data_IF_190228484499
#
_entry.id   IF_190228484499
#
_cell.length_a   1.000
_cell.length_b   1.000
_cell.length_c   1.000
_cell.angle_alpha   90.00
_cell.angle_beta   90.00
_cell.angle_gamma   90.00
#
_symmetry.space_group_name_H-M   'P 1'
#
loop_
_entity.id
_entity.type
_entity.pdbx_description
1 polymer ?
#
# COMPACT_ATOMS: atom_id res chain seq x y z
N UNK A 1 -6.39 14.15 -9.62
CA UNK A 1 -5.85 15.06 -8.85
C UNK A 1 -5.06 15.36 -8.04
N UNK A 2 -3.96 16.28 -7.79
CA UNK A 2 -2.48 16.68 -7.61
C UNK A 2 -2.23 15.82 -5.86
N UNK A 3 -3.49 15.48 -5.14
CA UNK A 3 -3.33 15.14 -3.99
C UNK A 3 -2.96 13.90 -4.38
N UNK A 4 -3.33 12.94 -5.13
CA UNK A 4 -3.57 11.60 -5.57
C UNK A 4 -2.21 11.99 -6.08
N UNK A 5 -1.83 12.19 -6.96
CA UNK A 5 -0.02 12.68 -7.86
C UNK A 5 1.00 12.30 -6.37
N UNK A 6 0.74 13.63 -5.81
CA UNK A 6 1.70 13.27 -4.72
C UNK A 6 1.63 11.91 -3.46
N UNK A 7 0.48 11.15 -3.50
CA UNK A 7 0.66 9.92 -2.59
C UNK A 7 1.23 9.24 -3.33
N UNK A 8 0.39 8.85 -5.12
CA UNK A 8 1.27 7.83 -5.77
C UNK A 8 2.87 7.64 -6.14
N UNK A 9 3.43 9.55 -6.10
CA UNK A 9 4.85 9.27 -6.42
C UNK A 9 5.45 8.98 -4.54
N UNK A 10 4.65 8.81 -4.00
CA UNK A 10 5.12 8.43 -2.18
C UNK A 10 5.20 7.42 -2.17
N UNK A 11 3.86 6.49 -2.82
CA UNK A 11 3.61 5.33 -2.70
C UNK A 11 4.45 4.46 -3.55
N UNK A 12 5.56 5.07 -4.55
CA UNK A 12 6.59 4.31 -5.39
C UNK A 12 7.91 4.82 -4.98
N UNK A 13 8.21 5.81 -3.98
CA UNK A 13 9.45 6.24 -3.17
C UNK A 13 9.25 4.86 -1.90
N UNK A 14 7.83 4.40 -1.29
CA UNK A 14 7.86 3.88 0.37
C UNK A 14 7.86 2.54 0.09
N UNK A 15 7.17 2.02 -1.19
CA UNK A 15 6.89 0.51 -1.67
C UNK A 15 5.72 -0.11 -1.14
N UNK A 16 5.06 -1.11 -1.88
CA UNK A 16 3.52 -1.68 -1.18
C UNK A 16 4.24 -2.44 -0.55
N UNK A 17 5.21 -3.48 -0.33
CA UNK A 17 5.89 -4.03 0.54
C UNK A 17 6.52 -3.97 1.33
N UNK A 18 6.43 -4.09 2.77
CA UNK A 18 7.12 -4.36 3.94
C UNK A 18 8.29 -4.35 3.95
N UNK A 19 10.16 -3.70 4.27
CA UNK A 19 10.75 -4.06 4.51
C UNK A 19 11.19 -4.41 6.08
N UNK A 20 11.85 -5.58 6.54
CA UNK A 20 11.96 -5.59 7.98
C UNK A 20 13.19 -4.88 8.42
N UNK A 21 14.12 -4.08 7.79
CA UNK A 21 14.99 -2.84 7.68
C UNK A 21 14.36 -1.89 7.91
N UNK A 22 12.80 -1.75 7.74
CA UNK A 22 12.64 -0.35 7.53
C UNK A 22 12.10 0.49 8.90
N UNK A 23 12.76 1.42 9.36
CA UNK A 23 12.53 2.30 10.51
C UNK A 23 10.81 2.45 10.56
N UNK A 24 10.33 2.75 11.58
CA UNK A 24 9.40 2.77 12.65
C UNK A 24 8.38 3.98 11.33
N UNK A 25 9.00 4.98 11.26
CA UNK A 25 8.62 6.15 10.82
C UNK A 25 8.26 5.90 9.31
N UNK A 26 9.20 4.93 8.80
CA UNK A 26 8.56 4.77 6.81
C UNK A 26 7.87 3.45 6.89
N UNK A 27 7.61 2.86 8.07
CA UNK A 27 6.71 1.82 7.91
C UNK A 27 5.16 2.60 8.44
N UNK A 28 5.56 4.02 8.98
CA UNK A 28 3.92 4.63 9.35
C UNK A 28 3.77 5.70 8.11
N UNK A 29 4.51 6.08 7.51
CA UNK A 29 4.97 6.72 6.19
C UNK A 29 3.89 5.65 5.08
N UNK A 30 4.31 4.60 4.84
CA UNK A 30 3.60 3.58 3.88
C UNK A 30 2.14 3.56 4.29
N UNK A 31 2.33 3.34 5.24
CA UNK A 31 0.01 2.64 5.69
C UNK A 31 -0.55 4.33 5.28
N UNK A 32 0.11 5.62 5.92
CA UNK A 32 -0.19 6.93 5.30
C UNK A 32 -0.38 7.10 3.88
N UNK A 33 0.91 7.14 2.88
CA UNK A 33 0.58 7.37 1.69
C UNK A 33 -0.54 6.08 0.66
N UNK A 34 -0.60 4.36 1.76
CA UNK A 34 -1.55 4.02 0.55
C UNK A 34 -2.81 4.50 0.69
N UNK A 35 -3.29 4.69 2.18
CA UNK A 35 -4.29 5.00 3.12
C UNK A 35 -4.84 6.37 1.55
N UNK A 36 -4.35 7.24 1.71
CA UNK A 36 -4.26 8.46 0.89
C UNK A 36 -4.78 8.21 -0.62
N UNK A 37 -3.94 6.98 -1.19
CA UNK A 37 -3.74 6.80 -2.93
C UNK A 37 -5.22 5.63 -3.23
N UNK A 38 -5.54 4.65 -2.33
CA UNK A 38 -6.42 3.80 -2.21
C UNK A 38 -7.84 4.61 -2.21
N UNK A 39 -8.09 5.67 -0.76
CA UNK A 39 -9.00 6.37 -0.79
C UNK A 39 -9.44 7.09 -2.07
N UNK A 40 -8.30 8.29 -2.65
CA UNK A 40 -8.44 8.85 -3.52
C UNK A 40 -8.61 8.50 -5.15
N UNK A 41 -8.70 7.38 -4.97
CA UNK A 41 -9.10 6.27 -6.55
C UNK A 41 -7.77 5.52 -7.33
N UNK A 42 -6.23 5.70 -6.58
CA UNK A 42 -5.27 5.44 -7.40
C UNK A 42 -5.47 4.04 -8.14
N UNK A 43 -5.46 3.56 -8.92
CA UNK A 43 -5.66 2.12 -9.86
C UNK A 43 -4.68 1.20 -9.21
N UNK A 44 -3.32 1.87 -9.17
CA UNK A 44 -2.91 1.17 -8.42
C UNK A 44 -2.45 0.46 -7.14
N UNK A 45 -3.03 0.96 -6.53
CA UNK A 45 -3.04 1.17 -5.12
C UNK A 45 -4.60 0.08 -5.43
N UNK A 46 -5.67 0.63 -5.49
CA UNK A 46 -6.73 -0.50 -5.48
C UNK A 46 -6.80 -1.96 -6.49
N UNK A 47 -5.75 -1.80 -7.14
CA UNK A 47 -5.02 -3.04 -8.08
C UNK A 47 -4.36 -4.08 -7.11
N UNK A 48 -3.22 -3.65 -6.10
CA UNK A 48 -2.60 -4.07 -5.28
C UNK A 48 -3.44 -4.86 -4.33
N UNK A 49 -3.89 -4.03 -3.41
CA UNK A 49 -4.82 -4.14 -2.15
C UNK A 49 -6.05 -5.31 -2.46
N UNK A 50 -6.20 -5.03 -3.83
CA UNK A 50 -7.03 -6.24 -4.34
C UNK A 50 -6.57 -7.81 -4.43
N UNK A 51 -5.22 -7.63 -5.05
CA UNK A 51 -4.37 -8.71 -5.05
C UNK A 51 -3.96 -9.51 -3.85
N UNK A 52 -3.66 -8.53 -2.98
CA UNK A 52 -3.41 -8.80 -1.57
C UNK A 52 -4.36 -9.95 -1.01
N UNK A 53 -5.08 -9.19 -0.73
CA UNK A 53 -6.46 -9.47 -0.07
C UNK A 53 -6.71 -11.01 -0.83
N UNK A 54 -6.65 -11.12 -1.92
CA UNK A 54 -7.41 -12.39 -2.87
C UNK A 54 -6.10 -13.49 -2.79
N UNK A 55 -4.92 -13.30 -2.59
CA UNK A 55 -3.92 -13.75 -2.32
C UNK A 55 -4.40 -14.45 -0.60
N UNK A 56 -4.28 -13.60 0.45
CA UNK A 56 -4.38 -13.78 1.75
C UNK A 56 -5.96 -14.87 1.99
N UNK A 57 -6.54 -14.68 0.87
CA UNK A 57 -8.01 -15.12 1.60
C UNK A 57 -7.99 -16.38 0.75
N UNK A 58 -6.89 -16.94 -0.26
CA UNK A 58 -6.58 -18.65 -1.30
C UNK A 58 -5.47 -18.66 -0.38
N UNK A 59 -4.68 -18.29 0.47
CA UNK A 59 -3.88 -19.07 1.65
C UNK A 59 -4.87 -19.87 3.04
N UNK A 60 -4.78 -20.92 2.64
CA UNK A 60 -5.19 -22.06 3.78
C UNK A 60 -4.56 -21.20 5.40
N UNK A 61 -5.65 -20.51 6.14
CA UNK A 61 -5.06 -20.40 7.33
C UNK A 61 -4.54 -21.85 8.22
N UNK A 62 -3.32 -21.71 8.44
CA UNK A 62 -2.89 -22.69 9.38
C UNK A 62 -3.95 -22.61 10.85
N UNK A 63 -4.27 -23.47 11.45
CA UNK A 63 -5.28 -23.74 12.68
C UNK A 63 -4.53 -23.91 13.85
#
# INVERSE_FOLDING_TARGET
TYVLELSDNLVKNVTFNENEKDEHVRKYLRIDALNWACTLGSKSCRTEATTKVSNWLATPKEN
#
